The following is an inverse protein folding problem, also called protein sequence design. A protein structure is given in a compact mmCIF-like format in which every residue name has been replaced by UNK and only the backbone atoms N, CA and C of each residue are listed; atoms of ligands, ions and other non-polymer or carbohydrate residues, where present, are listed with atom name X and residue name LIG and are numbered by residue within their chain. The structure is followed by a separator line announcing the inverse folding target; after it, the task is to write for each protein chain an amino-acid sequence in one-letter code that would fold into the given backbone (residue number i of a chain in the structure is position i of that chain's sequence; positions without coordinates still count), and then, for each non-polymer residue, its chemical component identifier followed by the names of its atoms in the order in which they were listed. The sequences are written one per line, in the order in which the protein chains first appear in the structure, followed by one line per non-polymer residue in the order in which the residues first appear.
data_IF_852837187146
#
_entry.id   IF_852837187146
#
_cell.length_a   1.000
_cell.length_b   1.000
_cell.length_c   1.000
_cell.angle_alpha   90.00
_cell.angle_beta   90.00
_cell.angle_gamma   90.00
#
_symmetry.space_group_name_H-M   'P 1'
#
loop_
_entity.id
_entity.type
_entity.pdbx_description
1 polymer ?
#
# COMPACT_ATOMS: atom_id res chain seq x y z
N UNK A 1 -6.56 -8.47 4.38
CA UNK A 1 -6.00 -6.90 4.46
C UNK A 1 -5.74 -6.89 6.48
N UNK A 2 -4.29 -6.96 6.30
CA UNK A 2 -3.21 -7.03 7.88
C UNK A 2 -2.05 -6.70 7.94
N UNK A 3 -2.34 -5.78 8.74
CA UNK A 3 -1.12 -4.58 9.32
C UNK A 3 0.47 -5.92 10.01
N UNK A 4 1.58 -5.30 9.60
CA UNK A 4 2.28 -6.36 10.26
C UNK A 4 3.70 -5.45 10.78
N UNK A 5 4.14 -4.76 11.91
CA UNK A 5 4.70 -4.25 12.16
C UNK A 5 5.95 -5.15 12.15
N UNK A 6 7.24 -4.63 10.99
CA UNK A 6 8.33 -5.21 11.02
C UNK A 6 9.00 -4.53 12.18
N UNK A 7 10.08 -5.36 12.86
CA UNK A 7 11.09 -5.05 14.14
C UNK A 7 12.21 -3.76 13.58
N UNK A 8 12.81 -3.77 12.17
CA UNK A 8 13.63 -2.85 12.27
C UNK A 8 13.36 -1.43 10.66
N UNK A 9 12.22 -1.59 10.62
CA UNK A 9 11.58 -0.63 9.26
C UNK A 9 10.11 0.46 10.72
N UNK A 10 10.27 1.23 11.31
CA UNK A 10 9.55 2.06 11.85
C UNK A 10 8.36 2.59 10.70
N UNK A 11 8.55 2.15 9.50
CA UNK A 11 7.69 2.09 8.30
C UNK A 11 6.98 1.72 8.34
N UNK A 12 5.53 1.11 8.23
CA UNK A 12 4.56 0.03 8.45
C UNK A 12 4.34 -0.28 7.12
N UNK A 13 4.33 -1.69 6.82
CA UNK A 13 4.51 -1.69 5.60
C UNK A 13 3.23 -2.97 5.09
N UNK A 14 2.32 -2.76 4.66
CA UNK A 14 1.38 -3.21 4.45
C UNK A 14 1.53 -4.32 3.21
N UNK A 15 1.00 -5.72 3.41
CA UNK A 15 0.94 -6.60 2.91
C UNK A 15 -0.48 -6.93 2.44
N UNK A 16 -1.10 -7.21 1.06
CA UNK A 16 -2.51 -7.28 0.84
C UNK A 16 -2.28 -8.29 0.27
N UNK A 17 -3.01 -9.19 0.80
CA UNK A 17 -3.41 -10.53 0.98
C UNK A 17 -5.11 -10.83 0.32
N UNK A 18 -5.51 -11.46 -0.46
CA UNK A 18 -6.70 -11.57 -1.50
C UNK A 18 -6.80 -10.74 -2.54
N UNK A 19 -8.12 -10.69 -3.49
CA UNK A 19 -8.19 -10.02 -4.21
C UNK A 19 -8.38 -8.69 -4.22
N UNK A 20 -8.08 -7.81 -3.17
CA UNK A 20 -7.94 -6.32 -3.76
C UNK A 20 -6.19 -6.05 -4.25
N UNK A 21 -5.42 -7.16 -3.92
CA UNK A 21 -4.55 -7.18 -4.50
C UNK A 21 -4.41 -7.59 -6.68
N UNK A 22 -5.49 -8.31 -6.92
CA UNK A 22 -5.99 -8.72 -8.14
C UNK A 22 -6.26 -7.92 -8.56
N UNK A 23 -7.43 -6.63 -7.96
CA UNK A 23 -8.02 -5.93 -8.52
C UNK A 23 -6.87 -4.58 -8.75
N UNK A 24 -5.98 -4.36 -7.53
CA UNK A 24 -5.05 -3.40 -8.23
C UNK A 24 -4.02 -3.51 -8.97
N UNK A 25 -3.80 -4.80 -9.17
CA UNK A 25 -2.56 -5.49 -10.64
C UNK A 25 -3.95 -5.06 -12.01
N UNK A 26 -5.10 -5.23 -12.01
CA UNK A 26 -6.30 -4.71 -12.87
C UNK A 26 -6.25 -3.49 -13.34
N UNK A 27 -5.61 -2.53 -12.17
CA UNK A 27 -5.84 -1.42 -12.39
C UNK A 27 -4.39 -0.96 -12.82
N UNK A 28 -3.23 -1.56 -12.70
CA UNK A 28 -2.02 -0.96 -13.00
C UNK A 28 -1.52 -1.00 -14.39
N UNK A 29 -1.11 0.28 -15.17
CA UNK A 29 -0.51 0.33 -15.94
C UNK A 29 0.70 -0.47 -16.82
N UNK A 30 0.92 -0.99 -17.49
CA UNK A 30 2.11 -1.78 -18.14
C UNK A 30 3.58 -0.40 -17.91
N UNK A 31 4.34 -1.39 -17.37
CA UNK A 31 5.21 -1.22 -16.67
C UNK A 31 5.50 -0.16 -15.40
N UNK A 32 4.51 0.22 -14.94
CA UNK A 32 4.03 0.63 -13.69
C UNK A 32 3.85 -0.18 -12.82
N UNK A 33 4.60 -0.31 -11.14
CA UNK A 33 3.86 -0.81 -9.67
C UNK A 33 2.94 0.19 -9.38
N UNK A 34 2.05 -0.46 -8.72
CA UNK A 34 1.22 0.30 -7.82
C UNK A 34 1.73 -0.04 -6.51
N UNK A 35 1.73 1.16 -5.91
CA UNK A 35 2.45 1.41 -4.30
C UNK A 35 1.34 1.70 -3.52
N UNK A 36 1.03 1.34 -1.97
CA UNK A 36 -0.36 1.84 -1.47
C UNK A 36 0.79 2.46 -0.42
N UNK A 37 0.12 3.53 -0.44
CA UNK A 37 0.65 4.67 0.78
C UNK A 37 -0.60 4.42 2.12
N UNK A 38 -0.68 4.52 3.24
CA UNK A 38 -1.76 4.12 4.52
C UNK A 38 -1.32 5.01 5.52
N UNK A 39 -2.08 6.11 5.62
CA UNK A 39 -1.68 6.85 7.04
C UNK A 39 -2.84 6.77 7.73
N UNK A 40 -2.81 6.20 8.96
CA UNK A 40 -3.51 5.73 9.63
C UNK A 40 -3.63 7.02 11.04
N UNK A 41 -4.65 8.24 11.49
CA UNK A 41 -4.66 8.70 12.40
C UNK A 41 -6.48 8.54 13.37
N UNK A 42 -5.78 8.44 14.79
CA UNK A 42 -7.22 7.97 15.27
C UNK A 42 -7.12 8.29 16.86
N UNK A 43 -8.12 9.35 17.27
CA UNK A 43 -8.15 9.30 18.46
C UNK A 43 -9.32 8.69 18.76
N UNK A 44 -9.41 8.09 20.32
CA UNK A 44 -11.08 7.49 20.52
C UNK A 44 -12.30 8.50 20.71
N UNK A 45 -13.28 8.26 19.90
CA UNK A 45 -13.56 6.87 19.68
C UNK A 45 -13.44 6.80 18.27
N UNK A 46 -12.83 7.72 17.20
CA UNK A 46 -12.80 7.27 15.78
C UNK A 46 -11.16 7.26 15.20
N UNK A 47 -11.38 6.55 13.83
CA UNK A 47 -10.47 6.70 13.88
C UNK A 47 -10.55 6.48 12.19
N UNK A 48 -9.21 7.36 11.42
CA UNK A 48 -9.07 7.79 9.77
C UNK A 48 -8.14 7.09 9.31
N UNK A 49 -8.88 6.59 8.54
CA UNK A 49 -7.39 6.73 7.43
C UNK A 49 -7.50 7.08 5.89
N UNK A 50 -6.30 7.83 5.19
CA UNK A 50 -5.99 8.13 4.18
C UNK A 50 -4.82 6.95 3.45
N UNK A 51 -5.65 6.67 2.22
CA UNK A 51 -5.04 5.88 1.30
C UNK A 51 -5.05 6.54 0.05
N UNK A 52 -3.28 6.50 -0.02
CA UNK A 52 -3.08 7.02 -1.40
C UNK A 52 -1.87 5.51 -2.52
N UNK A 53 -2.83 5.57 -3.74
CA UNK A 53 -2.62 4.40 -4.32
C UNK A 53 -1.67 5.51 -5.70
N UNK A 54 -0.48 5.25 -5.62
CA UNK A 54 0.30 5.71 -6.46
C UNK A 54 0.50 4.59 -7.73
N UNK A 55 1.09 4.47 -8.89
CA UNK A 55 1.47 4.21 -9.93
C UNK A 55 2.70 5.00 -10.52
N UNK A 56 3.79 3.78 -10.00
CA UNK A 56 5.09 4.35 -10.29
C UNK A 56 5.67 3.20 -11.17
N UNK A 57 6.71 4.17 -12.10
CA UNK A 57 7.54 3.50 -13.01
C UNK A 57 7.59 2.53 -12.92
N UNK A 58 7.61 0.96 -12.80
CA UNK A 58 9.37 0.28 -12.62
C UNK A 58 10.11 0.84 -13.23
N UNK A 59 11.34 1.66 -12.71
CA UNK A 59 12.75 1.60 -13.71
C UNK A 59 12.82 0.42 -14.51
N UNK A 60 12.63 0.63 -16.24
CA UNK A 60 13.43 -0.33 -16.64
C UNK A 60 14.89 -0.51 -17.07
N UNK A 61 15.21 -1.20 -15.58
CA UNK A 61 17.15 -1.56 -16.24
C UNK A 61 17.94 -0.61 -15.47
N UNK A 62 18.12 -1.06 -14.56
CA UNK A 62 20.01 -1.37 -14.47
C UNK A 62 19.93 -2.57 -13.98
#
# INVERSE_FOLDING_TARGET
MWFKRLSVSSQPMMHLTSWVAERLRAMALDGYEAVIQVTLTGDHPWAQAYVVIEARPMVAGG
#
